data_IF_854471265390
#
_entry.id   IF_854471265390
#
_cell.length_a   1.000
_cell.length_b   1.000
_cell.length_c   1.000
_cell.angle_alpha   90.00
_cell.angle_beta   90.00
_cell.angle_gamma   90.00
#
_symmetry.space_group_name_H-M   'P 1'
#
loop_
_entity.id
_entity.type
_entity.pdbx_description
1 polymer ?
#
# COMPACT_ATOMS: atom_id res chain seq x y z
N UNK A 1 -43.30 -16.71 -8.28
CA UNK A 1 -42.12 -16.93 -9.14
C UNK A 1 -40.78 -16.21 -9.09
N UNK A 2 -40.03 -17.45 -9.11
CA UNK A 2 -38.59 -16.87 -8.33
C UNK A 2 -37.97 -16.13 -9.17
N UNK A 3 -37.17 -14.86 -8.90
CA UNK A 3 -35.73 -14.41 -9.54
C UNK A 3 -35.04 -15.06 -9.05
N UNK A 4 -33.81 -15.64 -9.83
CA UNK A 4 -33.05 -16.62 -9.13
C UNK A 4 -31.98 -16.03 -9.21
N UNK A 5 -31.39 -15.53 -8.05
CA UNK A 5 -30.05 -15.13 -7.49
C UNK A 5 -29.00 -15.97 -7.72
N UNK A 6 -28.30 -15.78 -8.78
CA UNK A 6 -26.96 -16.15 -8.65
C UNK A 6 -26.34 -14.85 -8.86
N UNK A 7 -26.17 -13.83 -8.51
CA UNK A 7 -24.86 -13.01 -8.26
C UNK A 7 -24.09 -13.27 -7.64
N UNK A 8 -22.98 -14.05 -8.28
CA UNK A 8 -21.64 -14.17 -7.25
C UNK A 8 -21.19 -12.71 -6.90
N UNK A 9 -20.71 -13.64 -5.42
CA UNK A 9 -20.13 -12.21 -4.48
C UNK A 9 -18.73 -12.14 -5.02
N UNK A 10 -18.83 -11.05 -5.84
CA UNK A 10 -17.53 -10.37 -6.70
C UNK A 10 -17.25 -8.74 -6.04
N UNK A 11 -16.70 -9.04 -4.61
CA UNK A 11 -16.12 -8.47 -4.06
C UNK A 11 -15.58 -7.75 -4.77
N UNK A 12 -15.98 -5.97 -5.60
CA UNK A 12 -14.56 -5.83 -6.10
C UNK A 12 -13.75 -4.99 -5.54
N UNK A 13 -13.12 -5.49 -4.71
CA UNK A 13 -12.16 -5.34 -3.77
C UNK A 13 -10.57 -4.79 -4.20
N UNK A 14 -10.24 -3.93 -4.25
CA UNK A 14 -8.61 -3.27 -4.97
C UNK A 14 -7.70 -4.12 -4.07
N UNK A 15 -6.96 -4.83 -5.14
CA UNK A 15 -6.08 -5.57 -4.41
C UNK A 15 -4.49 -5.08 -4.43
N UNK A 16 -4.29 -3.49 -5.13
CA UNK A 16 -3.42 -2.87 -4.95
C UNK A 16 -3.02 -1.79 -3.45
N UNK A 17 -1.76 -1.70 -3.68
CA UNK A 17 -1.94 -0.38 -2.54
C UNK A 17 -2.23 0.78 -2.99
N UNK A 18 -1.78 0.54 -4.20
CA UNK A 18 -2.20 2.14 -4.64
C UNK A 18 -3.34 1.95 -6.00
N UNK A 19 -3.57 3.13 -5.88
CA UNK A 19 -5.29 3.06 -6.97
C UNK A 19 -5.34 4.93 -7.79
N UNK A 20 -5.04 4.90 -8.90
CA UNK A 20 -5.14 5.89 -10.08
C UNK A 20 -6.78 6.43 -10.09
N UNK A 21 -7.25 7.57 -9.73
CA UNK A 21 -8.07 8.34 -9.90
C UNK A 21 -8.00 9.04 -11.25
N UNK A 22 -8.62 8.86 -12.39
CA UNK A 22 -9.05 10.08 -13.43
C UNK A 22 -10.27 10.42 -13.41
N UNK A 23 -10.28 11.57 -13.26
CA UNK A 23 -11.08 12.61 -13.39
C UNK A 23 -11.27 13.70 -14.70
N UNK A 24 -12.27 13.10 -15.96
CA UNK A 24 -12.23 14.14 -16.54
C UNK A 24 -13.45 13.75 -17.94
N UNK A 25 -14.06 15.38 -18.03
CA UNK A 25 -15.08 15.08 -18.52
C UNK A 25 -15.57 14.33 -19.90
N UNK A 26 -14.15 13.95 -20.84
CA UNK A 26 -14.01 13.45 -21.85
C UNK A 26 -12.80 12.04 -21.83
N UNK A 27 -12.78 11.60 -20.22
CA UNK A 27 -12.02 10.54 -19.96
C UNK A 27 -12.18 9.29 -21.27
N UNK A 28 -13.35 8.95 -21.55
CA UNK A 28 -13.18 7.95 -22.50
C UNK A 28 -13.08 8.13 -23.90
N UNK A 29 -12.08 8.91 -24.00
CA UNK A 29 -11.72 9.43 -25.77
C UNK A 29 -10.93 8.38 -26.40
N UNK A 30 -10.61 8.50 -27.62
CA UNK A 30 -9.62 7.70 -28.17
C UNK A 30 -8.07 7.64 -27.43
N UNK A 31 -7.25 8.95 -27.48
CA UNK A 31 -6.45 9.24 -27.07
C UNK A 31 -5.94 8.72 -25.39
N UNK A 32 -7.06 9.13 -24.54
CA UNK A 32 -7.58 9.12 -23.44
C UNK A 32 -7.04 7.62 -23.11
N UNK A 33 -7.80 6.93 -23.89
CA UNK A 33 -7.87 5.20 -23.30
C UNK A 33 -6.57 4.40 -23.76
N UNK A 34 -5.58 5.03 -24.78
CA UNK A 34 -4.47 4.82 -25.11
C UNK A 34 -3.43 4.85 -23.81
N UNK A 35 -3.88 6.10 -22.97
CA UNK A 35 -3.25 6.19 -21.91
C UNK A 35 -3.62 5.88 -20.68
N UNK A 36 -4.68 5.39 -20.64
CA UNK A 36 -5.15 4.87 -19.61
C UNK A 36 -4.83 2.89 -19.54
N UNK A 37 -4.55 2.36 -20.83
CA UNK A 37 -3.92 1.17 -21.15
C UNK A 37 -2.40 1.73 -20.51
N UNK A 38 -1.55 2.56 -21.12
CA UNK A 38 -0.18 2.77 -20.18
C UNK A 38 -0.27 2.84 -18.88
N UNK A 39 -1.04 4.03 -18.31
CA UNK A 39 -1.15 3.35 -16.73
C UNK A 39 -1.61 2.74 -16.22
N UNK A 40 -2.16 1.51 -16.43
CA UNK A 40 -2.44 0.41 -16.35
C UNK A 40 -1.28 -0.69 -15.91
N UNK A 41 -0.86 -0.35 -16.92
CA UNK A 41 0.71 -0.76 -17.13
C UNK A 41 1.43 -0.24 -15.86
N UNK A 42 1.43 0.59 -15.53
CA UNK A 42 2.17 1.19 -13.74
C UNK A 42 1.54 0.76 -12.67
N UNK A 43 0.07 1.25 -12.84
CA UNK A 43 -0.63 0.66 -11.11
C UNK A 43 -1.95 0.58 -11.52
N UNK A 44 -2.54 -1.05 -11.69
CA UNK A 44 -3.06 -1.71 -12.20
C UNK A 44 -4.55 -0.83 -11.64
N UNK A 45 -4.60 -0.65 -10.63
CA UNK A 45 -6.24 -0.14 -9.80
C UNK A 45 -6.14 1.45 -10.55
N UNK A 46 -7.11 1.26 -12.07
CA UNK A 46 -7.38 2.53 -12.53
C UNK A 46 -8.78 3.11 -12.82
N UNK A 47 -9.20 3.76 -11.77
CA UNK A 47 -10.58 4.49 -12.12
C UNK A 47 -10.98 5.46 -12.49
N UNK A 48 -11.89 5.70 -13.55
CA UNK A 48 -12.23 6.67 -14.36
C UNK A 48 -13.67 7.81 -13.69
N UNK A 49 -13.52 8.78 -13.87
CA UNK A 49 -14.73 9.59 -13.73
C UNK A 49 -15.14 11.01 -14.34
N UNK A 50 -16.40 11.04 -14.82
CA UNK A 50 -16.62 11.93 -15.79
C UNK A 50 -17.25 12.96 -15.22
N UNK A 51 -17.69 13.37 -13.79
CA UNK A 51 -18.74 13.96 -13.43
C UNK A 51 -18.09 14.19 -11.54
N UNK A 52 -18.09 14.85 -11.00
CA UNK A 52 -17.27 15.07 -9.90
C UNK A 52 -18.16 14.76 -8.42
N UNK A 53 -19.37 15.00 -8.74
CA UNK A 53 -20.46 14.42 -7.70
C UNK A 53 -19.92 12.93 -7.51
N UNK A 54 -20.28 11.92 -8.37
CA UNK A 54 -20.29 10.22 -8.16
C UNK A 54 -18.17 9.81 -7.96
N UNK A 55 -17.16 10.94 -8.59
CA UNK A 55 -15.98 10.97 -7.64
C UNK A 55 -16.49 10.72 -6.37
N UNK A 56 -16.55 11.84 -5.47
CA UNK A 56 -16.78 12.58 -4.16
C UNK A 56 -17.79 11.68 -3.39
N UNK A 57 -18.60 10.98 -4.04
CA UNK A 57 -19.10 9.60 -3.26
C UNK A 57 -18.57 8.62 -2.99
N UNK A 58 -17.98 8.30 -4.56
CA UNK A 58 -16.93 6.89 -4.44
C UNK A 58 -15.16 6.94 -3.44
N UNK A 59 -14.90 8.30 -3.06
CA UNK A 59 -13.94 8.95 -2.40
C UNK A 59 -14.15 8.57 -1.08
N UNK A 60 -15.23 8.37 -0.79
CA UNK A 60 -15.83 7.95 1.48
C UNK A 60 -15.35 6.10 1.28
N UNK A 61 -15.59 5.50 0.06
CA UNK A 61 -15.72 4.35 0.10
C UNK A 61 -14.25 3.48 -0.13
N UNK A 62 -13.17 4.80 -0.12
CA UNK A 62 -11.86 4.44 -0.05
C UNK A 62 -11.14 4.26 1.44
N UNK A 63 -10.76 2.78 1.29
CA UNK A 63 -10.32 2.05 2.57
C UNK A 63 -9.36 3.03 3.05
N UNK A 64 -9.12 2.93 4.33
CA UNK A 64 -7.69 3.86 4.89
C UNK A 64 -6.30 2.71 5.03
N UNK A 65 -5.73 3.96 4.46
CA UNK A 65 -4.47 3.41 3.86
C UNK A 65 -4.32 2.58 2.83
N UNK A 66 -5.30 2.88 1.71
CA UNK A 66 -5.06 3.14 -0.12
C UNK A 66 -4.53 4.00 -0.24
N UNK A 67 -3.52 4.15 -0.89
CA UNK A 67 -2.81 5.44 -1.43
C UNK A 67 -3.24 5.46 -2.54
N UNK A 68 -4.06 6.83 -3.08
CA UNK A 68 -4.65 7.34 -4.08
C UNK A 68 -4.31 8.74 -4.93
N UNK A 69 -3.40 8.02 -6.22
CA UNK A 69 -3.12 9.21 -6.98
C UNK A 69 -4.35 10.06 -8.48
N UNK A 70 -4.32 11.15 -7.87
CA UNK A 70 -5.56 11.70 -8.73
C UNK A 70 -5.15 12.76 -9.68
N UNK A 71 -5.63 12.10 -11.13
CA UNK A 71 -5.26 12.88 -12.19
C UNK A 71 -6.72 13.70 -12.37
N UNK A 72 -6.48 14.96 -12.66
CA UNK A 72 -7.48 15.60 -12.76
C UNK A 72 -7.83 16.84 -14.14
N UNK A 73 -8.94 17.17 -15.08
CA UNK A 73 -8.74 17.72 -15.42
C UNK A 73 -8.99 19.44 -14.87
N UNK A 74 -8.42 20.52 -15.47
CA UNK A 74 -8.38 21.99 -14.69
C UNK A 74 -9.73 22.38 -14.58
N UNK A 75 -10.82 22.76 -14.84
CA UNK A 75 -12.60 22.07 -14.75
C UNK A 75 -12.78 21.38 -13.68
N UNK A 76 -12.69 20.13 -13.10
CA UNK A 76 -13.12 19.38 -12.42
C UNK A 76 -12.29 19.13 -11.05
N UNK A 77 -11.04 20.00 -11.65
CA UNK A 77 -10.05 20.04 -10.08
C UNK A 77 -10.24 21.22 -9.23
N UNK A 78 -11.16 22.61 -9.58
CA UNK A 78 -11.63 23.38 -8.90
C UNK A 78 -12.51 22.77 -7.90
N UNK A 79 -13.23 21.66 -8.31
CA UNK A 79 -14.82 20.97 -7.15
C UNK A 79 -13.75 20.06 -6.48
N UNK A 80 -13.17 19.50 -7.34
CA UNK A 80 -12.32 18.19 -6.21
C UNK A 80 -11.27 17.82 -5.13
N UNK A 81 -10.34 18.84 -5.90
CA UNK A 81 -8.89 19.45 -5.57
C UNK A 81 -9.13 19.74 -3.73
N UNK A 82 -10.02 20.50 -3.45
CA UNK A 82 -10.01 21.34 -1.91
C UNK A 82 -10.61 20.06 -0.96
N UNK A 83 -11.22 19.01 -1.58
CA UNK A 83 -11.80 17.90 -0.95
C UNK A 83 -11.09 16.97 -0.40
N UNK A 84 -9.95 16.40 -1.94
CA UNK A 84 -9.03 15.54 -1.17
C UNK A 84 -7.97 15.83 -0.70
N UNK A 85 -7.36 16.69 -0.79
CA UNK A 85 -6.47 17.52 0.04
C UNK A 85 -6.67 17.29 1.67
N UNK A 86 -7.86 17.17 2.04
CA UNK A 86 -7.71 17.00 3.16
C UNK A 86 -7.67 15.81 3.55
N UNK A 87 -7.84 14.96 2.90
CA UNK A 87 -7.04 13.07 2.92
C UNK A 87 -5.86 12.58 2.80
N UNK A 88 -5.80 11.91 3.98
CA UNK A 88 -4.45 11.43 4.39
C UNK A 88 -4.04 10.19 3.12
N UNK A 89 -5.15 9.64 2.49
CA UNK A 89 -5.15 8.43 1.42
C UNK A 89 -4.27 9.19 -0.13
N UNK A 90 -4.83 10.59 0.16
CA UNK A 90 -3.78 11.50 -1.38
C UNK A 90 -2.43 11.38 -1.40
N UNK A 91 -1.85 10.94 -2.26
CA UNK A 91 -0.36 11.35 -2.14
C UNK A 91 -0.11 11.90 -3.26
N UNK A 92 -0.51 12.44 -4.44
CA UNK A 92 -0.06 13.40 -5.62
C UNK A 92 -1.58 13.41 -6.70
N UNK A 93 -1.50 14.69 -6.77
CA UNK A 93 -2.41 15.40 -7.70
C UNK A 93 -2.17 16.11 -8.49
N UNK A 94 -2.42 15.38 -9.50
CA UNK A 94 -1.94 15.93 -11.13
C UNK A 94 -3.06 16.66 -11.79
N UNK A 95 -3.28 18.08 -11.78
CA UNK A 95 -3.87 18.61 -12.63
C UNK A 95 -3.23 18.85 -14.42
N UNK A 96 -4.25 18.98 -15.07
CA UNK A 96 -3.97 18.78 -16.70
C UNK A 96 -4.92 19.90 -17.19
N UNK A 97 -4.44 20.96 -17.75
CA UNK A 97 -5.13 22.06 -17.91
C UNK A 97 -4.41 22.79 -19.32
N UNK A 98 -5.54 23.02 -20.44
CA UNK A 98 -5.28 23.43 -21.69
C UNK A 98 -5.02 25.00 -21.56
N UNK A 99 -5.05 25.42 -20.64
CA UNK A 99 -4.90 27.37 -20.34
C UNK A 99 -4.35 27.28 -19.05
N UNK A 100 -3.39 27.80 -18.82
CA UNK A 100 -2.66 28.05 -17.29
C UNK A 100 -2.95 29.52 -16.90
N UNK A 101 -3.43 30.60 -17.40
CA UNK A 101 -3.84 31.42 -17.16
C UNK A 101 -5.09 31.70 -16.48
N UNK A 102 -6.13 31.25 -16.62
CA UNK A 102 -7.51 31.15 -16.38
C UNK A 102 -7.34 30.12 -15.27
N UNK A 103 -6.63 29.07 -14.98
CA UNK A 103 -6.56 28.44 -14.12
C UNK A 103 -5.53 28.35 -12.37
N UNK A 104 -4.44 29.20 -12.61
CA UNK A 104 -3.69 29.55 -11.64
C UNK A 104 -4.19 29.51 -10.42
N UNK A 105 -5.64 29.88 -10.23
CA UNK A 105 -6.46 29.84 -8.57
C UNK A 105 -6.45 28.62 -8.24
N UNK A 106 -6.34 27.34 -8.42
CA UNK A 106 -6.27 26.16 -8.63
C UNK A 106 -4.69 25.65 -8.09
N UNK A 107 -3.21 26.13 -8.43
CA UNK A 107 -2.04 26.36 -8.12
C UNK A 107 -1.51 27.05 -6.82
N UNK A 108 -2.44 26.17 -5.60
CA UNK A 108 -1.67 26.23 -4.57
C UNK A 108 -0.50 25.80 -4.06
N UNK A 109 0.28 25.92 -3.43
CA UNK A 109 1.49 25.36 -2.94
C UNK A 109 1.56 23.38 -2.59
N UNK A 110 0.34 23.15 -2.27
CA UNK A 110 0.35 21.56 -1.91
C UNK A 110 0.13 20.75 -3.87
N UNK A 111 0.01 20.95 -4.80
CA UNK A 111 -0.16 20.51 -5.78
C UNK A 111 1.40 20.53 -6.38
N UNK A 112 1.46 19.47 -7.00
CA UNK A 112 2.72 19.22 -7.61
C UNK A 112 2.70 20.30 -9.68
N UNK A 113 3.54 20.63 -9.47
CA UNK A 113 2.89 22.00 -10.20
C UNK A 113 2.45 21.65 -11.99
N UNK A 114 1.60 22.38 -11.93
CA UNK A 114 0.97 21.70 -13.51
C UNK A 114 2.27 21.50 -14.84
N UNK A 115 1.86 20.24 -15.26
CA UNK A 115 2.32 20.21 -16.20
C UNK A 115 1.56 20.39 -17.23
N UNK A 116 1.52 21.92 -17.69
CA UNK A 116 1.07 22.07 -18.91
C UNK A 116 0.40 23.61 -20.14
N UNK A 117 1.86 23.82 -20.67
CA UNK A 117 1.63 24.81 -21.23
C UNK A 117 0.99 24.36 -22.60
N UNK A 118 0.29 25.39 -23.07
CA UNK A 118 -0.38 24.87 -24.55
C UNK A 118 0.29 25.95 -25.09
N UNK A 119 0.94 26.03 -26.25
CA UNK A 119 0.24 26.20 -28.05
C UNK A 119 0.79 24.87 -29.22
N UNK A 120 -1.12 25.06 -29.29
CA UNK A 120 -1.20 24.19 -30.64
C UNK A 120 -0.07 23.35 -30.68
N UNK A 121 -0.90 21.98 -31.25
CA UNK A 121 -0.49 20.95 -32.20
C UNK A 121 0.54 19.87 -31.25
N UNK A 122 -0.25 18.93 -31.11
CA UNK A 122 0.77 17.32 -30.99
C UNK A 122 0.12 16.90 -29.52
N UNK A 123 -1.62 16.31 -29.72
CA UNK A 123 -2.30 15.72 -28.47
C UNK A 123 -1.19 14.60 -28.10
N UNK A 124 -0.54 13.85 -28.31
CA UNK A 124 0.12 12.99 -27.82
C UNK A 124 1.34 13.06 -26.70
N UNK A 125 2.04 14.22 -26.73
CA UNK A 125 3.62 14.14 -26.05
C UNK A 125 2.94 14.66 -24.54
N UNK A 126 2.09 15.11 -24.45
CA UNK A 126 1.69 15.90 -22.48
C UNK A 126 1.38 14.78 -21.93
N UNK A 127 0.45 14.06 -22.54
CA UNK A 127 -0.25 12.58 -21.44
C UNK A 127 1.28 11.79 -21.39
N UNK A 128 1.85 11.78 -22.31
CA UNK A 128 3.44 10.56 -22.48
C UNK A 128 4.14 10.98 -20.76
N UNK A 129 4.15 12.21 -21.37
CA UNK A 129 5.09 12.98 -20.03
C UNK A 129 4.51 12.74 -18.50
N UNK A 130 3.22 12.96 -18.50
CA UNK A 130 2.33 12.71 -17.32
C UNK A 130 2.75 11.17 -16.77
N UNK A 131 2.67 10.01 -17.58
CA UNK A 131 2.78 8.92 -17.68
C UNK A 131 4.23 8.47 -17.10
N UNK A 132 4.91 9.06 -18.03
CA UNK A 132 6.86 9.00 -17.60
C UNK A 132 7.07 9.47 -16.19
N UNK A 133 6.29 10.60 -15.70
CA UNK A 133 6.36 11.33 -14.32
C UNK A 133 5.50 10.17 -13.19
N UNK A 134 4.43 9.80 -13.49
CA UNK A 134 3.90 8.57 -12.99
C UNK A 134 4.83 7.33 -12.88
N UNK A 135 5.51 6.93 -13.58
CA UNK A 135 6.26 5.84 -14.02
C UNK A 135 7.22 5.94 -12.66
N UNK A 136 8.16 6.95 -13.31
CA UNK A 136 9.44 7.55 -12.44
C UNK A 136 8.76 7.84 -10.71
N UNK A 137 8.00 8.03 -10.48
CA UNK A 137 7.82 7.90 -9.06
C UNK A 137 7.50 6.82 -8.75
N UNK A 138 6.49 6.03 -9.18
CA UNK A 138 6.05 4.92 -8.82
C UNK A 138 7.35 3.86 -8.92
N UNK A 139 8.17 4.26 -9.55
CA UNK A 139 9.65 3.10 -9.78
C UNK A 139 10.43 3.86 -7.97
N UNK A 140 9.67 4.85 -7.44
CA UNK A 140 10.45 5.49 -6.48
C UNK A 140 10.12 5.00 -5.35
N UNK A 141 8.23 5.11 -5.33
CA UNK A 141 7.59 4.82 -4.46
C UNK A 141 7.91 2.85 -3.76
N UNK A 142 8.24 2.51 -4.91
CA UNK A 142 8.36 0.60 -4.38
C UNK A 142 7.67 0.21 -3.09
N UNK A 143 8.77 0.18 -2.41
CA UNK A 143 8.54 -0.80 -1.41
C UNK A 143 8.19 0.44 -0.11
N UNK A 144 8.13 1.69 -0.34
CA UNK A 144 9.03 2.51 0.54
C UNK A 144 7.69 3.18 1.71
N UNK A 145 6.51 3.15 1.20
CA UNK A 145 5.54 3.49 1.12
C UNK A 145 3.98 2.53 1.62
N UNK A 146 4.11 1.19 2.00
CA UNK A 146 3.13 1.08 2.50
C UNK A 146 3.39 1.58 4.12
N UNK A 147 1.57 1.47 4.39
CA UNK A 147 1.93 2.23 5.97
C UNK A 147 2.45 0.86 7.09
N UNK A 148 2.43 0.71 7.42
CA UNK A 148 2.30 -0.23 9.26
C UNK A 148 1.26 -0.03 9.38
N UNK A 149 0.03 -1.33 9.13
CA UNK A 149 -0.90 -1.63 9.85
C UNK A 149 -0.58 -2.06 11.91
N UNK A 150 -0.56 -1.27 12.54
CA UNK A 150 -0.39 -1.24 13.84
C UNK A 150 -1.57 -1.22 14.60
N UNK A 151 -1.39 -1.94 15.80
CA UNK A 151 -2.71 -1.90 16.71
C UNK A 151 -2.28 -2.06 17.94
N UNK A 152 -2.32 -0.90 19.02
CA UNK A 152 -1.86 -0.40 20.01
C UNK A 152 -2.66 -1.10 21.51
N UNK A 153 -1.71 -1.84 21.92
CA UNK A 153 -2.43 -2.74 22.70
C UNK A 153 -2.32 -2.24 23.78
N UNK A 154 -3.58 -1.38 24.93
CA UNK A 154 -3.36 -1.66 26.15
C UNK A 154 -2.83 -1.98 27.49
N UNK A 155 -2.07 -2.18 28.18
CA UNK A 155 -1.74 -2.83 29.38
C UNK A 155 -3.05 -3.15 30.29
N UNK A 156 -3.84 -1.66 30.50
CA UNK A 156 -5.08 -1.84 31.40
C UNK A 156 -6.14 -2.66 31.85
N UNK A 157 -6.32 -3.50 30.26
CA UNK A 157 -7.75 -4.75 30.56
C UNK A 157 -7.38 -6.07 30.41
N UNK A 158 -7.47 -6.77 31.62
CA UNK A 158 -7.04 -8.06 31.47
C UNK A 158 -7.82 -8.52 30.11
N UNK A 159 -8.44 -8.12 29.88
CA UNK A 159 -9.09 -8.39 27.75
C UNK A 159 -7.65 -7.75 27.57
N UNK A 160 -6.67 -8.70 27.44
CA UNK A 160 -5.75 -8.82 25.95
C UNK A 160 -6.34 -8.23 24.73
N UNK A 161 -7.04 -7.22 24.69
CA UNK A 161 -7.69 -7.27 22.78
C UNK A 161 -8.14 -8.20 22.47
N UNK A 162 -9.38 -9.10 22.78
CA UNK A 162 -9.45 -10.33 22.21
C UNK A 162 -9.66 -10.87 20.72
N UNK A 163 -10.03 -9.61 20.00
CA UNK A 163 -9.93 -8.99 18.58
C UNK A 163 -8.22 -9.49 18.18
N UNK A 164 -7.48 -9.38 18.78
CA UNK A 164 -6.35 -9.48 17.86
C UNK A 164 -5.75 -10.87 18.22
N UNK A 165 -6.14 -11.32 19.31
CA UNK A 165 -5.98 -12.78 19.67
C UNK A 165 -6.49 -13.91 18.73
N UNK A 166 -7.70 -13.50 18.71
CA UNK A 166 -8.76 -13.91 17.75
C UNK A 166 -8.30 -14.05 16.33
N UNK A 167 -7.83 -13.08 15.89
CA UNK A 167 -7.22 -12.64 14.32
C UNK A 167 -5.51 -13.24 14.43
N UNK A 168 -4.82 -13.36 15.11
CA UNK A 168 -3.64 -14.55 15.08
C UNK A 168 -3.84 -15.76 15.56
N UNK A 169 -5.17 -16.02 16.13
CA UNK A 169 -5.28 -17.60 15.97
C UNK A 169 -5.61 -18.09 14.71
N UNK A 170 -6.73 -17.23 14.25
CA UNK A 170 -7.24 -17.77 12.77
C UNK A 170 -6.46 -17.65 11.40
N UNK A 171 -4.82 -16.55 11.66
CA UNK A 171 -3.84 -16.84 10.50
C UNK A 171 -3.45 -18.06 10.82
N UNK A 172 -2.94 -18.41 12.32
CA UNK A 172 -2.54 -19.40 12.40
C UNK A 172 -2.70 -20.94 12.02
N UNK A 173 -4.42 -20.62 12.26
CA UNK A 173 -5.12 -22.09 11.81
C UNK A 173 -5.12 -22.38 10.28
N UNK A 174 -5.05 -20.98 9.47
CA UNK A 174 -5.11 -21.00 8.07
C UNK A 174 -4.00 -21.57 7.79
N UNK A 175 -2.71 -20.92 8.17
CA UNK A 175 -1.40 -21.63 7.41
C UNK A 175 -1.08 -22.98 8.18
N UNK A 176 -1.28 -23.52 8.77
CA UNK A 176 -1.62 -25.16 9.74
C UNK A 176 -2.12 -25.91 8.57
N UNK A 177 -3.41 -25.37 7.59
CA UNK A 177 -3.89 -26.58 7.18
C UNK A 177 -3.02 -26.91 5.83
N UNK A 178 -3.73 -27.82 5.46
CA UNK A 178 -2.83 -28.62 4.53
C UNK A 178 -2.86 -28.11 3.42
N UNK A 179 -1.92 -27.65 2.19
CA UNK A 179 -2.13 -27.44 0.89
C UNK A 179 -2.97 -27.62 0.14
N UNK A 180 -3.66 -27.39 -0.67
CA UNK A 180 -4.06 -27.69 -1.62
C UNK A 180 -4.18 -27.19 -2.84
N UNK A 181 -3.60 -27.87 -4.04
CA UNK A 181 -3.59 -27.52 -5.33
C UNK A 181 -4.27 -27.00 -5.75
N UNK A 182 -5.85 -26.87 -5.36
CA UNK A 182 -6.82 -25.97 -6.13
C UNK A 182 -6.80 -24.74 -5.40
N UNK A 183 -6.50 -24.09 -4.44
CA UNK A 183 -6.24 -22.37 -4.14
C UNK A 183 -4.98 -21.58 -4.71
N UNK A 184 -4.28 -22.75 -5.17
CA UNK A 184 -3.10 -22.17 -6.00
C UNK A 184 -3.47 -21.86 -7.57
N UNK A 185 -4.43 -22.94 -8.01
CA UNK A 185 -5.22 -22.42 -9.36
C UNK A 185 -6.35 -21.24 -9.19
N UNK A 186 -6.88 -21.53 -8.02
CA UNK A 186 -7.85 -20.31 -7.67
C UNK A 186 -7.18 -18.65 -7.73
N UNK A 187 -5.97 -19.03 -6.90
CA UNK A 187 -5.43 -17.65 -6.57
C UNK A 187 -4.92 -17.12 -8.04
N UNK A 188 -4.33 -17.67 -9.12
CA UNK A 188 -4.14 -17.45 -10.06
C UNK A 188 -5.12 -17.10 -11.32
N UNK A 189 -6.35 -17.95 -10.97
CA UNK A 189 -7.49 -17.70 -11.37
C UNK A 189 -7.72 -16.06 -11.42
N UNK A 190 -8.32 -16.03 -9.50
CA UNK A 190 -8.38 -14.42 -9.14
C UNK A 190 -7.26 -13.33 -9.90
N UNK A 191 -5.73 -13.70 -9.89
CA UNK A 191 -4.88 -12.83 -9.95
C UNK A 191 -4.91 -12.54 -11.86
N UNK A 192 -5.18 -13.39 -12.63
CA UNK A 192 -5.26 -13.30 -14.38
C UNK A 192 -6.60 -12.25 -14.37
N UNK A 193 -7.89 -12.38 -13.74
CA UNK A 193 -9.05 -11.88 -13.65
C UNK A 193 -8.42 -10.15 -12.85
N UNK A 194 -8.02 -10.04 -12.09
CA UNK A 194 -7.51 -8.66 -11.55
C UNK A 194 -6.32 -8.07 -12.54
N UNK A 195 -5.29 -8.63 -12.89
CA UNK A 195 -4.54 -7.99 -13.95
C UNK A 195 -4.89 -7.91 -15.36
N UNK A 196 -5.99 -8.14 -15.66
CA UNK A 196 -6.85 -8.36 -17.01
C UNK A 196 -6.31 -6.77 -17.81
N UNK A 197 -5.70 -7.06 -19.28
CA UNK A 197 -5.27 -6.18 -19.93
C UNK A 197 -3.68 -5.46 -19.71
N UNK A 198 -2.82 -5.90 -18.12
CA UNK A 198 -1.52 -5.36 -17.59
C UNK A 198 -0.72 -6.64 -18.24
N UNK A 199 -0.33 -6.79 -18.98
CA UNK A 199 0.60 -7.88 -19.63
C UNK A 199 1.58 -8.10 -19.04
N UNK A 200 2.50 -6.86 -18.18
CA UNK A 200 3.84 -7.04 -17.61
C UNK A 200 3.07 -8.31 -16.45
N UNK A 201 2.07 -7.80 -15.45
CA UNK A 201 1.84 -8.45 -14.28
C UNK A 201 1.05 -9.82 -14.70
N UNK A 202 0.85 -9.77 -15.97
CA UNK A 202 0.02 -11.47 -16.66
C UNK A 202 1.54 -12.26 -16.54
N UNK A 203 2.48 -11.95 -16.86
CA UNK A 203 3.70 -12.43 -17.29
C UNK A 203 4.04 -12.63 -15.70
N UNK A 204 4.28 -11.61 -14.66
CA UNK A 204 4.44 -12.61 -13.61
C UNK A 204 3.48 -13.56 -12.58
N UNK A 205 2.09 -13.60 -12.94
CA UNK A 205 1.31 -14.53 -12.39
C UNK A 205 1.58 -15.99 -13.44
N UNK A 206 1.76 -15.66 -14.65
CA UNK A 206 1.89 -16.95 -15.37
C UNK A 206 3.56 -17.26 -14.92
N UNK A 207 4.60 -16.92 -14.71
CA UNK A 207 6.07 -17.32 -14.21
C UNK A 207 4.99 -17.83 -12.59
N UNK A 208 5.01 -17.02 -11.99
CA UNK A 208 4.46 -17.54 -10.55
C UNK A 208 3.91 -18.96 -10.44
N UNK A 209 2.62 -19.04 -11.28
CA UNK A 209 1.97 -20.27 -11.41
C UNK A 209 2.35 -21.49 -12.26
N UNK A 210 3.40 -21.25 -13.21
CA UNK A 210 4.25 -22.67 -13.81
C UNK A 210 5.30 -22.63 -12.86
N UNK A 211 6.24 -21.98 -11.75
CA UNK A 211 7.28 -22.40 -11.18
C UNK A 211 7.54 -21.89 -10.00
N UNK A 212 6.54 -21.81 -9.33
CA UNK A 212 6.76 -21.35 -7.63
C UNK A 212 7.03 -22.64 -6.71
N UNK A 213 7.90 -22.26 -6.20
CA UNK A 213 8.32 -23.47 -5.26
C UNK A 213 9.03 -22.83 -3.95
N UNK A 214 8.72 -23.22 -2.72
CA UNK A 214 8.83 -22.87 -1.31
C UNK A 214 10.17 -22.43 -1.12
N UNK A 215 10.86 -22.77 -1.80
CA UNK A 215 12.72 -22.44 -1.73
C UNK A 215 12.58 -21.32 -2.09
N UNK A 216 11.82 -20.43 -2.62
CA UNK A 216 11.63 -19.66 -4.21
C UNK A 216 10.90 -18.17 -2.93
N UNK A 217 9.98 -18.65 -2.08
CA UNK A 217 9.10 -17.95 -1.63
C UNK A 217 9.67 -16.63 -0.86
N UNK A 218 11.07 -16.35 -0.40
CA UNK A 218 11.69 -15.36 -0.07
C UNK A 218 11.64 -14.42 -0.84
N UNK A 219 12.15 -15.00 -2.24
CA UNK A 219 12.70 -14.39 -3.11
C UNK A 219 11.34 -13.26 -4.05
N UNK A 220 10.60 -14.96 -4.35
CA UNK A 220 8.53 -13.76 -4.77
C UNK A 220 8.83 -12.94 -3.75
N UNK A 221 8.68 -12.58 -2.52
CA UNK A 221 8.23 -11.53 -1.38
C UNK A 221 9.10 -10.45 -1.79
N UNK A 222 10.77 -11.06 -1.84
CA UNK A 222 11.47 -9.61 -2.07
C UNK A 222 11.89 -8.95 -3.52
N UNK A 223 11.40 -9.94 -4.46
CA UNK A 223 11.40 -9.19 -6.53
C UNK A 223 10.29 -8.03 -6.28
N UNK A 224 10.40 -6.97 -7.65
CA UNK A 224 9.49 -6.40 -8.09
C UNK A 224 8.30 -7.30 -8.39
N UNK A 225 7.20 -7.64 -7.99
CA UNK A 225 6.13 -8.65 -8.17
C UNK A 225 5.11 -8.27 -7.04
N UNK A 226 3.66 -8.76 -7.92
CA UNK A 226 2.67 -8.66 -7.18
C UNK A 226 2.57 -9.22 -5.54
N UNK A 227 3.50 -10.07 -5.03
CA UNK A 227 3.45 -10.93 -3.98
C UNK A 227 3.70 -10.26 -2.92
N UNK A 228 4.63 -9.17 -2.95
CA UNK A 228 4.51 -8.41 -2.22
C UNK A 228 3.43 -7.55 -1.25
N UNK A 229 3.14 -6.55 -2.09
CA UNK A 229 1.96 -5.71 -2.05
C UNK A 229 0.37 -6.42 -2.10
N UNK A 230 0.73 -7.45 -2.34
CA UNK A 230 -0.82 -8.54 -2.28
C UNK A 230 -0.98 -8.92 -0.83
N UNK A 231 -0.04 -9.31 -0.33
CA UNK A 231 0.26 -10.25 0.91
C UNK A 231 0.16 -9.16 1.94
N UNK A 232 0.85 -7.82 2.06
CA UNK A 232 0.88 -7.23 2.92
C UNK A 232 -0.35 -6.35 2.93
N UNK A 233 -1.31 -6.08 1.34
CA UNK A 233 -2.44 -5.63 1.97
C UNK A 233 -3.17 -6.61 2.44
N UNK A 234 -3.40 -7.72 2.16
CA UNK A 234 -4.20 -8.61 3.01
C UNK A 234 -4.38 -9.03 4.09
N UNK A 235 -2.88 -9.11 4.56
CA UNK A 235 -2.89 -8.84 6.35
C UNK A 235 -2.89 -7.55 6.77
N UNK A 236 -2.81 -6.54 6.15
CA UNK A 236 -3.12 -5.45 6.89
C UNK A 236 -4.78 -4.83 6.85
N UNK A 237 -5.84 -5.52 5.86
CA UNK A 237 -6.75 -5.01 5.92
C UNK A 237 -7.60 -6.38 6.31
N UNK A 238 -7.01 -7.38 6.97
CA UNK A 238 -7.55 -8.73 7.29
C UNK A 238 -8.68 -9.57 6.04
N UNK A 239 -8.33 -9.27 5.21
CA UNK A 239 -9.03 -9.90 3.85
C UNK A 239 -8.23 -11.67 3.92
N UNK A 240 -9.64 -12.32 4.47
CA UNK A 240 -9.35 -13.59 5.36
C UNK A 240 -9.11 -14.65 3.50
N UNK A 241 -10.08 -14.08 2.95
CA UNK A 241 -10.41 -14.91 1.69
C UNK A 241 -8.50 -14.64 0.86
N UNK A 242 -8.23 -13.54 0.39
CA UNK A 242 -6.62 -13.10 -0.01
C UNK A 242 -6.04 -14.18 1.09
N UNK A 243 -5.61 -13.73 2.22
CA UNK A 243 -5.07 -14.89 3.48
C UNK A 243 -5.15 -16.06 3.20
N UNK A 244 -6.05 -16.61 2.81
CA UNK A 244 -6.62 -18.06 2.65
C UNK A 244 -6.10 -18.84 1.27
N UNK A 245 -6.17 -17.81 0.46
CA UNK A 245 -5.40 -18.08 -1.31
C UNK A 245 -3.84 -18.39 -1.15
N UNK A 246 -3.65 -16.96 0.10
CA UNK A 246 -1.97 -17.33 0.11
C UNK A 246 -1.18 -17.79 0.81
N UNK A 247 -1.74 -18.48 1.80
CA UNK A 247 -1.22 -19.19 3.39
C UNK A 247 -0.34 -20.00 2.97
N UNK A 248 0.29 -20.93 1.92
CA UNK A 248 0.44 -21.39 1.60
C UNK A 248 2.40 -20.33 1.12
N UNK A 249 1.87 -19.60 0.65
CA UNK A 249 3.39 -18.60 0.35
C UNK A 249 3.78 -17.59 1.47
N UNK A 250 2.82 -17.47 2.93
CA UNK A 250 2.76 -16.74 4.11
C UNK A 250 3.53 -18.05 4.56
N UNK A 251 3.32 -19.51 5.17
CA UNK A 251 3.53 -20.15 5.73
C UNK A 251 5.06 -20.69 5.29
N UNK A 252 5.43 -20.44 4.20
CA UNK A 252 6.72 -20.70 3.31
C UNK A 252 7.59 -19.55 3.36
N UNK A 253 7.32 -18.35 3.69
CA UNK A 253 8.32 -17.23 4.23
C UNK A 253 8.32 -17.46 5.73
N UNK A 254 7.33 -17.71 6.23
CA UNK A 254 7.43 -17.75 7.78
C UNK A 254 8.84 -19.20 7.78
N UNK A 255 8.34 -20.17 7.51
CA UNK A 255 9.36 -21.46 7.83
C UNK A 255 10.85 -20.52 7.13
N UNK A 256 11.24 -19.88 6.20
CA UNK A 256 12.60 -19.47 5.96
C UNK A 256 13.02 -18.52 6.69
N UNK A 257 12.24 -17.67 7.11
CA UNK A 257 12.41 -16.64 8.15
C UNK A 257 12.72 -17.59 9.59
N UNK A 258 12.51 -18.31 9.81
CA UNK A 258 12.74 -18.88 10.94
C UNK A 258 13.57 -19.70 10.73
N UNK A 259 14.13 -20.45 9.41
CA UNK A 259 15.14 -21.25 9.61
C UNK A 259 16.63 -20.36 9.45
N UNK A 260 16.23 -19.03 9.58
CA UNK A 260 17.27 -17.88 8.89
C UNK A 260 17.57 -16.84 10.01
N UNK A 261 17.18 -16.80 11.35
CA UNK A 261 16.71 -16.21 12.29
C UNK A 261 17.60 -15.81 12.87
N UNK A 262 18.27 -14.81 13.53
CA UNK A 262 19.25 -14.22 14.36
C UNK A 262 19.75 -14.38 15.71
N UNK A 263 20.66 -15.47 16.01
CA UNK A 263 20.61 -15.87 16.80
C UNK A 263 21.07 -14.89 18.38
N UNK A 264 21.54 -13.48 17.97
CA UNK A 264 21.97 -12.20 18.76
C UNK A 264 20.50 -11.25 18.75
N UNK A 265 21.08 -10.55 19.99
CA UNK A 265 19.70 -9.39 19.86
C UNK A 265 20.41 -8.28 18.79
N UNK A 266 19.55 -7.68 17.76
CA UNK A 266 20.18 -6.82 16.74
C UNK A 266 19.59 -5.10 16.70
N UNK A 267 20.20 -4.31 16.52
CA UNK A 267 19.74 -3.10 16.29
C UNK A 267 18.85 -3.17 14.50
N UNK A 268 17.99 -2.76 14.41
CA UNK A 268 17.41 -2.63 13.06
C UNK A 268 16.57 -1.22 12.62
N UNK A 269 16.19 -0.44 11.59
CA UNK A 269 15.67 0.86 11.47
C UNK A 269 14.65 0.48 9.68
N UNK A 270 14.32 1.43 10.56
CA UNK A 270 13.00 1.41 9.29
C UNK A 270 12.22 3.01 9.35
N UNK A 271 12.34 3.40 7.72
CA UNK A 271 12.05 4.48 8.02
C UNK A 271 10.20 4.80 6.93
N UNK A 272 9.96 5.44 7.22
CA UNK A 272 8.09 5.61 6.84
C UNK A 272 7.72 7.20 6.76
N UNK A 273 6.63 7.85 6.35
CA UNK A 273 5.73 8.92 6.77
C UNK A 273 4.80 8.51 7.79
N UNK A 274 4.37 8.92 8.58
CA UNK A 274 3.74 9.15 9.26
C UNK A 274 2.57 10.52 9.16
N UNK A 275 1.09 10.85 9.73
CA UNK A 275 0.68 11.76 9.62
C UNK A 275 0.70 12.49 11.52
N UNK A 276 0.48 13.77 11.45
CA UNK A 276 0.40 13.83 12.79
C UNK A 276 -0.58 13.43 13.91
N UNK A 277 -1.67 12.88 13.16
CA UNK A 277 -3.00 12.01 13.99
C UNK A 277 -1.82 10.72 14.78
N UNK A 278 -1.09 10.18 13.72
CA UNK A 278 -0.66 8.71 13.66
C UNK A 278 0.52 8.70 14.89
N UNK A 279 1.43 10.06 14.69
CA UNK A 279 2.08 10.50 15.95
C UNK A 279 1.92 10.35 16.96
N UNK A 280 0.22 11.10 17.20
CA UNK A 280 0.21 11.24 18.69
C UNK A 280 -0.50 10.62 19.46
N UNK A 281 -1.30 9.55 18.36
CA UNK A 281 -1.30 7.78 19.29
C UNK A 281 -0.07 8.01 19.41
N UNK A 282 1.14 7.51 18.98
CA UNK A 282 2.40 6.72 18.72
C UNK A 282 3.03 7.41 20.62
N UNK A 283 2.95 8.76 20.54
CA UNK A 283 3.34 9.36 21.19
C UNK A 283 2.69 8.84 23.33
N UNK A 284 1.02 8.74 22.79
CA UNK A 284 0.21 8.59 24.05
C UNK A 284 0.66 6.57 24.14
N UNK A 285 1.13 5.77 23.56
CA UNK A 285 1.28 4.27 22.90
C UNK A 285 2.57 4.26 23.90
N UNK A 286 3.74 4.93 24.71
CA UNK A 286 4.75 4.86 24.93
C UNK A 286 4.32 3.84 26.29
N UNK A 287 5.47 3.14 25.92
CA UNK A 287 4.85 1.98 27.22
C UNK A 287 4.20 0.79 26.95
N UNK A 288 3.27 0.98 25.98
CA UNK A 288 2.13 0.59 25.39
C UNK A 288 3.16 -1.00 24.95
N UNK A 289 2.00 -2.15 24.40
CA UNK A 289 2.58 -3.15 23.39
C UNK A 289 1.96 -2.47 22.12
N UNK A 290 3.14 -2.89 21.07
CA UNK A 290 2.58 -2.80 19.55
C UNK A 290 2.53 -3.85 18.73
N UNK A 291 1.08 -4.19 18.39
CA UNK A 291 1.74 -5.72 17.18
C UNK A 291 1.15 -4.53 15.72
N UNK A 292 1.94 -5.56 14.65
CA UNK A 292 1.64 -5.34 13.30
C UNK A 292 1.20 -6.62 12.64
N UNK A 293 0.10 -6.23 11.55
CA UNK A 293 -0.02 -6.95 11.17
C UNK A 293 0.13 -7.94 9.97
N UNK A 294 1.15 -6.52 9.49
CA UNK A 294 1.97 -7.49 8.07
C UNK A 294 4.19 -7.74 8.80
N UNK A 295 4.50 -8.09 7.70
CA UNK A 295 5.49 -8.66 7.60
C UNK A 295 6.64 -6.91 7.55
N UNK A 296 7.32 -6.91 8.52
CA UNK A 296 8.04 -5.55 8.50
C UNK A 296 9.61 -5.84 7.68
N UNK A 297 9.78 -5.05 6.58
CA UNK A 297 11.04 -4.49 5.87
C UNK A 297 11.76 -3.61 7.09
N UNK A 298 12.87 -3.78 6.77
CA UNK A 298 14.12 -2.99 7.92
C UNK A 298 15.15 -3.11 7.34
N UNK A 299 16.25 -2.30 7.80
CA UNK A 299 17.60 -2.17 7.56
C UNK A 299 18.38 -2.07 8.84
N UNK A 300 19.90 -3.06 8.75
CA UNK A 300 20.78 -2.40 9.33
C UNK A 300 21.48 -1.18 9.83
N UNK A 301 21.30 -0.52 8.66
CA UNK A 301 22.00 0.85 8.24
C UNK A 301 20.87 1.77 8.28
N UNK A 302 20.83 2.96 9.09
CA UNK A 302 20.28 4.00 9.85
C UNK A 302 20.41 4.74 8.43
N UNK A 303 21.22 4.57 7.80
CA UNK A 303 21.14 6.06 6.52
C UNK A 303 20.25 5.10 5.35
N UNK A 304 20.47 4.23 4.76
CA UNK A 304 18.85 3.09 4.41
C UNK A 304 17.49 3.99 4.79
N UNK A 305 17.03 3.77 6.26
CA UNK A 305 15.99 3.86 6.74
C UNK A 305 15.69 5.86 6.32
N UNK A 306 16.65 6.13 6.42
CA UNK A 306 16.49 7.50 5.79
C UNK A 306 16.55 7.73 5.17
N UNK A 307 16.81 7.58 4.16
CA UNK A 307 16.70 7.77 2.28
C UNK A 307 14.95 7.25 2.34
N UNK A 308 14.86 5.72 2.79
CA UNK A 308 13.26 5.60 3.01
C UNK A 308 12.31 6.75 3.06
N UNK A 309 12.66 7.50 4.21
CA UNK A 309 11.61 8.03 4.98
C UNK A 309 11.68 9.57 4.08
N UNK A 310 12.81 10.15 3.62
CA UNK A 310 12.97 11.59 3.01
C UNK A 310 12.57 10.93 1.90
N UNK A 311 12.44 9.90 0.94
CA UNK A 311 11.74 9.63 -0.32
C UNK A 311 10.86 9.97 -0.43
N UNK A 312 9.64 9.17 0.86
CA UNK A 312 8.47 9.31 0.96
C UNK A 312 7.86 10.21 1.32
N UNK A 313 8.62 11.73 1.97
CA UNK A 313 8.27 12.71 2.28
C UNK A 313 8.29 13.66 0.47
N UNK A 314 9.12 13.34 -0.22
CA UNK A 314 9.16 13.96 -1.57
C UNK A 314 8.22 13.36 -2.18
N UNK A 315 7.75 12.26 -1.75
CA UNK A 315 6.27 11.79 -3.17
C UNK A 315 4.65 12.21 -2.44
N UNK A 316 4.93 12.32 -1.59
CA UNK A 316 3.26 12.54 -0.58
C UNK A 316 3.50 14.12 0.02
N UNK A 317 3.97 15.27 -0.66
CA UNK A 317 3.67 16.90 -0.84
C UNK A 317 2.18 17.21 -0.71
N UNK A 318 1.43 16.50 -0.33
CA UNK A 318 -0.20 16.95 0.06
C UNK A 318 -0.56 17.13 0.68
N UNK A 319 -0.05 16.44 2.34
CA UNK A 319 -0.08 16.96 3.84
C UNK A 319 0.52 17.82 4.47
N UNK A 320 0.09 19.00 4.97
CA UNK A 320 1.15 20.09 5.51
C UNK A 320 1.30 18.89 6.78
N UNK A 321 1.03 17.64 7.51
CA UNK A 321 0.73 17.58 8.73
C UNK A 321 1.50 15.96 8.66
N UNK A 322 1.95 15.88 7.59
CA UNK A 322 2.66 14.61 7.35
C UNK A 322 4.54 14.46 7.59
N UNK A 323 4.54 13.66 8.39
CA UNK A 323 6.60 14.09 8.65
C UNK A 323 7.12 12.22 8.12
N UNK A 324 8.08 12.69 7.95
CA UNK A 324 8.92 11.56 7.67
C UNK A 324 9.70 10.60 9.18
N UNK A 325 9.41 10.03 9.60
CA UNK A 325 9.28 9.33 10.93
C UNK A 325 11.02 7.70 10.88
N UNK A 326 12.03 7.74 11.61
CA UNK A 326 12.46 6.85 11.71
C UNK A 326 12.64 5.77 13.11
N UNK A 327 11.94 4.51 12.63
CA UNK A 327 11.96 3.68 13.43
C UNK A 327 13.46 3.14 14.11
N UNK A 328 13.52 3.26 15.17
CA UNK A 328 14.94 2.40 16.09
C UNK A 328 14.16 0.87 16.11
N UNK A 329 14.14 0.08 16.28
CA UNK A 329 13.91 -1.50 16.42
C UNK A 329 15.34 -2.59 17.16
N UNK A 330 14.57 -2.46 18.38
CA UNK A 330 15.70 -3.37 19.00
C UNK A 330 15.28 -5.01 18.95
N UNK A 331 16.03 -6.16 18.22
CA UNK A 331 14.76 -7.21 17.87
C UNK A 331 15.61 -8.07 18.80
N UNK A 332 15.42 -9.14 19.64
CA UNK A 332 15.97 -10.10 20.32
C UNK A 332 15.08 -11.24 20.09
N UNK A 333 16.04 -12.06 19.31
CA UNK A 333 15.28 -13.52 18.87
C UNK A 333 15.67 -14.40 20.07
N UNK A 334 15.93 -14.15 21.44
CA UNK A 334 16.02 -15.29 22.40
C UNK A 334 14.82 -14.98 23.46
N UNK A 335 14.40 -14.00 23.52
CA UNK A 335 13.00 -14.00 24.29
C UNK A 335 11.52 -14.25 22.89
N UNK A 336 11.81 -15.32 22.24
CA UNK A 336 10.98 -16.13 21.45
C UNK A 336 10.72 -17.19 22.47
N UNK A 337 10.02 -16.87 23.77
CA UNK A 337 9.71 -18.03 25.01
C UNK A 337 8.61 -18.00 25.55
N UNK A 338 7.33 -18.64 25.08
CA UNK A 338 6.08 -18.54 25.01
C UNK A 338 5.89 -19.98 24.89
N UNK A 339 5.29 -20.70 25.82
CA UNK A 339 5.03 -22.38 25.33
C UNK A 339 3.66 -22.46 25.15
N UNK A 340 2.88 -21.66 24.59
CA UNK A 340 0.95 -21.90 23.74
C UNK A 340 1.19 -21.60 22.66
N UNK A 341 0.88 -22.30 21.93
CA UNK A 341 1.00 -22.34 20.42
C UNK A 341 1.94 -21.85 19.58
N UNK A 342 2.83 -23.04 19.15
CA UNK A 342 3.72 -23.09 18.27
C UNK A 342 3.62 -22.20 16.64
N UNK A 343 3.71 -20.99 16.32
CA UNK A 343 3.64 -20.14 15.49
C UNK A 343 3.90 -18.78 16.01
N UNK A 344 5.58 -18.41 16.57
CA UNK A 344 5.85 -17.21 17.10
C UNK A 344 6.47 -16.98 16.02
N UNK A 345 6.48 -15.71 15.42
CA UNK A 345 6.98 -15.13 14.46
C UNK A 345 6.61 -14.09 13.67
N UNK A 346 5.79 -13.16 14.33
CA UNK A 346 5.31 -11.69 13.40
C UNK A 346 5.99 -10.72 15.16
N UNK A 347 7.14 -10.43 15.19
CA UNK A 347 7.52 -9.11 15.46
C UNK A 347 7.08 -9.15 17.18
N UNK A 348 7.03 -10.19 17.89
CA UNK A 348 6.91 -9.69 19.17
C UNK A 348 8.29 -9.16 19.83
N UNK A 349 8.91 -7.69 19.68
CA UNK A 349 9.68 -7.37 20.06
C UNK A 349 9.36 -6.66 21.89
N UNK A 350 9.23 -7.24 22.75
CA UNK A 350 9.22 -6.77 23.74
C UNK A 350 10.46 -5.85 24.25
N UNK A 351 10.29 -4.62 22.91
CA UNK A 351 10.84 -3.38 22.80
C UNK A 351 10.15 -2.68 24.31
N UNK A 352 10.95 -2.44 25.24
CA UNK A 352 10.86 -0.71 25.91
C UNK A 352 11.08 -0.18 24.85
N UNK A 353 10.50 0.82 24.39
CA UNK A 353 10.23 1.98 23.24
C UNK A 353 11.17 3.18 24.00
N UNK A 354 12.41 3.02 24.35
CA UNK A 354 12.85 4.41 24.49
C UNK A 354 12.75 5.18 22.82
N UNK A 355 11.90 5.55 22.58
CA UNK A 355 10.99 6.95 21.30
C UNK A 355 12.27 7.55 21.13
N UNK A 356 13.73 7.86 20.57
CA UNK A 356 14.29 8.97 20.53
C UNK A 356 14.08 9.41 19.29
N UNK A 357 12.67 11.01 19.51
CA UNK A 357 12.40 11.33 18.18
C UNK A 357 13.57 12.52 17.66
N UNK A 358 14.37 12.13 16.35
CA UNK A 358 14.93 13.11 16.22
C UNK A 358 14.09 13.91 15.38
N UNK A 359 14.02 15.27 15.61
CA UNK A 359 12.93 15.67 15.26
C UNK A 359 14.06 16.76 14.06
N UNK A 360 14.15 16.13 12.86
CA UNK A 360 15.12 16.97 12.24
C UNK A 360 14.70 18.57 11.84
N UNK A 361 14.82 19.64 12.68
CA UNK A 361 14.60 20.96 12.24
C UNK A 361 14.98 20.88 11.02
N UNK A 362 14.30 22.13 10.26
CA UNK A 362 15.33 22.76 8.88
C UNK A 362 15.55 23.93 9.38
N UNK A 363 16.84 23.55 8.83
CA UNK A 363 17.79 24.99 9.20
C UNK A 363 17.47 25.93 8.15
#
# INVERSE_FOLDING_TARGET
>A
MAYTIFQTYTTNQNLETHSIYWLDAVVNNEGNMIAQKKLRGIINQLLTFVNAEEFLEHVRLIEKGDLTILIVSGQLGRIVVPEMQKLEQVCSIYIYCGNKKTNLECSQPYSKPSLAQNPDSATGTKLDELINVIRAEQKRRGRIEEPIAMNILDRTSTELNGEFLHYRLLVDALIRMKPNEQDQKELIELLRKEYEGNEYELKLVNEFGKGYESSRAIWWYTRNSFVYGLLNKALRVRNIEMIFLMRNIIGDIYTKLLANQYEKPVTVYRGQIMSGDEIKQFRKSVGSIISLNSFLSTSLKREVAEEFAVQSMELCSSSSDSVGVIFKIEADPTHVKIETIKVHLLLLLTTYFNLLVIISEPL
#
